data_IF_340021832625
#
_entry.id   IF_340021832625
#
_cell.length_a   1.000
_cell.length_b   1.000
_cell.length_c   1.000
_cell.angle_alpha   90.00
_cell.angle_beta   90.00
_cell.angle_gamma   90.00
#
_symmetry.space_group_name_H-M   'P 1'
#
loop_
_entity.id
_entity.type
_entity.pdbx_description
1 polymer ?
#
# COMPACT_ATOMS: atom_id res chain seq x y z
N UNK A 1 -18.67 1.61 -38.10
CA UNK A 1 -17.38 1.76 -37.73
C UNK A 1 -17.50 1.33 -36.83
N UNK A 2 -16.55 0.60 -35.42
CA UNK A 2 -16.80 -0.14 -34.36
C UNK A 2 -15.48 0.62 -33.74
N UNK A 3 -15.51 1.51 -32.77
CA UNK A 3 -14.34 2.65 -32.37
C UNK A 3 -13.77 1.79 -31.25
N UNK A 4 -12.62 0.62 -31.18
CA UNK A 4 -11.89 0.14 -30.20
C UNK A 4 -11.29 1.13 -29.57
N UNK A 5 -11.91 1.28 -28.17
CA UNK A 5 -11.61 2.54 -26.49
C UNK A 5 -10.05 1.80 -26.37
N UNK A 6 -8.79 1.81 -26.41
CA UNK A 6 -7.99 1.00 -25.86
C UNK A 6 -7.78 2.03 -24.11
N UNK A 7 -7.86 1.12 -23.30
CA UNK A 7 -7.77 1.08 -21.95
C UNK A 7 -6.87 0.95 -21.34
N UNK A 8 -5.87 2.26 -20.70
CA UNK A 8 -4.72 2.14 -20.33
C UNK A 8 -4.57 0.52 -19.49
N UNK A 9 -3.64 0.04 -19.56
CA UNK A 9 -3.07 -1.17 -18.64
C UNK A 9 -3.03 -0.63 -17.64
N UNK A 10 -3.12 -1.15 -15.98
CA UNK A 10 -2.41 -0.32 -14.78
C UNK A 10 -1.45 -1.70 -13.91
N UNK A 11 -0.70 -1.51 -13.53
CA UNK A 11 -0.51 -2.04 -12.36
C UNK A 11 -0.81 -1.69 -11.22
N UNK A 12 -0.83 -1.98 -10.16
CA UNK A 12 -1.01 -1.46 -9.05
C UNK A 12 -0.43 -2.24 -8.04
N UNK A 13 0.71 -1.63 -7.25
CA UNK A 13 1.80 -2.21 -5.95
C UNK A 13 1.37 -1.46 -5.00
N UNK A 14 1.51 -2.34 -3.94
CA UNK A 14 1.43 -1.64 -2.29
C UNK A 14 2.03 -1.93 -1.44
N UNK A 15 2.89 -1.20 -0.45
CA UNK A 15 3.11 -1.81 0.87
C UNK A 15 2.46 -1.62 1.37
N UNK A 16 1.98 -2.46 2.50
CA UNK A 16 0.86 -2.34 2.73
C UNK A 16 1.22 -2.34 4.47
N UNK A 17 2.70 -2.89 4.62
CA UNK A 17 2.97 -1.83 6.14
C UNK A 17 3.10 -0.21 6.03
N UNK A 18 3.86 0.60 5.18
CA UNK A 18 3.86 1.90 4.90
C UNK A 18 2.48 2.22 5.15
N UNK A 19 1.49 2.09 4.03
CA UNK A 19 0.34 2.83 4.25
C UNK A 19 -0.38 2.24 5.62
N UNK A 20 -0.34 0.55 6.18
CA UNK A 20 -0.69 0.80 7.44
C UNK A 20 -0.41 1.35 8.76
N UNK A 21 0.48 1.86 8.85
CA UNK A 21 1.51 2.62 10.07
C UNK A 21 1.33 3.92 9.42
N UNK A 22 1.14 4.71 8.92
CA UNK A 22 0.86 5.77 8.42
C UNK A 22 -1.20 6.32 8.67
N UNK A 23 -1.77 5.30 8.33
CA UNK A 23 -3.39 4.95 8.79
C UNK A 23 -3.65 4.98 10.11
N UNK A 24 -2.42 4.22 10.57
CA UNK A 24 -2.57 4.41 12.21
C UNK A 24 -1.97 5.20 13.38
N UNK A 25 -0.82 5.42 13.10
CA UNK A 25 -0.30 6.53 12.97
C UNK A 25 -1.18 7.93 13.39
N UNK A 26 -1.18 8.63 11.93
CA UNK A 26 -1.69 10.29 11.94
C UNK A 26 -3.56 9.66 12.08
N UNK A 27 -4.16 8.83 12.09
CA UNK A 27 -6.16 8.91 11.96
C UNK A 27 -6.03 7.80 13.06
N UNK A 28 -5.95 6.92 13.35
CA UNK A 28 -5.96 5.59 14.22
C UNK A 28 -7.17 4.72 13.57
N UNK A 29 -6.81 4.83 12.24
CA UNK A 29 -7.47 4.24 11.20
C UNK A 29 -6.89 2.84 10.70
N UNK A 30 -7.34 2.41 10.09
CA UNK A 30 -7.10 1.12 8.88
C UNK A 30 -7.11 1.52 7.40
N UNK A 31 -6.14 1.23 6.79
CA UNK A 31 -6.50 1.65 5.13
C UNK A 31 -7.48 0.53 4.37
N UNK A 32 -8.67 1.32 3.39
CA UNK A 32 -9.43 0.24 2.74
C UNK A 32 -8.81 -0.24 1.39
N UNK A 33 -8.06 -1.14 1.37
CA UNK A 33 -7.85 -1.71 0.35
C UNK A 33 -8.45 -2.05 -1.14
N UNK A 34 -9.71 -2.16 -0.99
CA UNK A 34 -10.87 -2.34 -1.73
C UNK A 34 -10.93 -1.54 -2.11
N UNK A 35 -11.17 -0.13 -1.95
CA UNK A 35 -11.52 0.83 -2.36
C UNK A 35 -10.72 1.97 -3.42
N UNK A 36 -9.54 1.59 -2.71
CA UNK A 36 -8.02 1.80 -3.63
C UNK A 36 -7.91 0.75 -4.65
N UNK A 37 -7.87 -0.18 -4.96
CA UNK A 37 -7.68 -0.97 -6.14
C UNK A 37 -8.87 -0.65 -7.17
N UNK A 38 -10.83 -0.16 -6.29
CA UNK A 38 -10.97 0.64 -7.42
C UNK A 38 -10.74 1.93 -8.40
N UNK A 39 -10.49 2.78 -7.07
CA UNK A 39 -10.03 3.99 -7.62
C UNK A 39 -8.58 3.56 -8.45
N UNK A 40 -7.50 3.26 -8.45
CA UNK A 40 -6.54 2.74 -9.08
C UNK A 40 -6.59 2.47 -10.40
N UNK A 41 -8.10 1.73 -10.72
CA UNK A 41 -7.95 0.51 -11.66
C UNK A 41 -9.32 1.51 -12.58
N UNK A 42 -9.68 2.35 -12.03
CA UNK A 42 -11.16 3.37 -12.54
C UNK A 42 -10.83 3.87 -13.92
N UNK A 43 -11.73 3.35 -14.87
CA UNK A 43 -11.58 3.83 -16.46
C UNK A 43 -9.99 3.07 -17.10
N UNK A 44 -9.72 2.02 -16.47
CA UNK A 44 -8.29 1.00 -17.14
C UNK A 44 -8.57 -0.53 -16.99
N UNK A 45 -7.66 -1.06 -17.38
CA UNK A 45 -7.98 -2.30 -17.53
C UNK A 45 -6.42 -3.04 -16.32
N UNK A 46 -7.06 -3.66 -15.49
CA UNK A 46 -6.13 -4.10 -14.57
C UNK A 46 -5.52 -4.86 -14.83
N UNK A 47 -4.31 -5.39 -14.89
CA UNK A 47 -3.12 -6.15 -15.55
C UNK A 47 -3.06 -7.03 -14.11
N UNK A 48 -2.06 -6.29 -12.90
CA UNK A 48 -1.25 -7.33 -12.26
C UNK A 48 -1.98 -6.06 -10.71
N UNK A 49 -2.00 -6.79 -9.82
CA UNK A 49 -2.10 -6.04 -8.50
C UNK A 49 -1.51 -6.74 -7.63
N UNK A 50 -0.39 -6.34 -6.72
CA UNK A 50 0.37 -7.13 -5.74
C UNK A 50 0.25 -6.02 -4.67
N UNK A 51 0.07 -7.14 -3.37
CA UNK A 51 0.10 -6.28 -2.15
C UNK A 51 1.49 -7.07 -1.80
N UNK A 52 2.31 -6.08 -0.92
CA UNK A 52 3.64 -7.03 -0.14
C UNK A 52 3.06 -6.73 1.78
N UNK A 53 3.60 -7.37 1.83
CA UNK A 53 3.21 -7.94 3.68
C UNK A 53 4.92 -8.28 3.94
N UNK A 54 4.96 -7.88 5.41
CA UNK A 54 5.54 -8.50 6.13
C UNK A 54 5.33 -9.22 7.41
N UNK A 55 5.40 -10.37 7.80
CA UNK A 55 4.84 -10.88 8.95
C UNK A 55 5.75 -11.21 10.12
N UNK A 56 5.66 -11.27 11.01
CA UNK A 56 6.46 -11.95 12.03
C UNK A 56 6.61 -13.23 12.24
N UNK A 57 6.98 -14.23 12.64
CA UNK A 57 6.90 -15.33 12.60
C UNK A 57 6.08 -15.60 13.79
N UNK A 58 5.24 -17.23 13.49
CA UNK A 58 3.88 -16.79 14.47
C UNK A 58 2.77 -16.81 14.39
N UNK A 59 2.65 -15.50 13.91
CA UNK A 59 1.73 -14.23 14.22
C UNK A 59 0.88 -14.65 13.75
N UNK A 60 0.21 -15.78 13.68
CA UNK A 60 -1.51 -16.15 13.28
C UNK A 60 -2.54 -15.16 12.31
N UNK A 61 -2.32 -13.46 13.44
CA UNK A 61 -2.84 -12.85 12.94
C UNK A 61 -3.29 -11.93 11.76
N UNK A 62 -2.50 -11.87 10.47
CA UNK A 62 -2.24 -11.90 9.63
C UNK A 62 -2.73 -12.58 8.56
N UNK A 63 -3.32 -13.84 8.83
CA UNK A 63 -4.20 -15.05 8.31
C UNK A 63 -5.07 -14.23 7.44
N UNK A 64 -6.40 -13.99 8.22
CA UNK A 64 -7.77 -13.20 7.84
C UNK A 64 -7.02 -12.03 6.51
N UNK A 65 -6.27 -10.92 7.14
CA UNK A 65 -6.18 -10.03 6.59
C UNK A 65 -5.31 -10.82 4.71
N UNK A 66 -4.37 -11.43 4.44
CA UNK A 66 -4.12 -11.86 3.54
C UNK A 66 -5.27 -12.58 2.39
N UNK A 67 -5.82 -12.95 3.51
CA UNK A 67 -7.19 -13.89 2.78
C UNK A 67 -8.03 -12.84 1.83
N UNK A 68 -8.17 -11.92 2.59
CA UNK A 68 -9.34 -10.56 2.38
C UNK A 68 -8.40 -10.23 1.38
N UNK A 69 -7.03 -9.66 1.43
CA UNK A 69 -6.44 -8.81 -0.02
C UNK A 69 -6.46 -10.05 -0.86
N UNK A 70 -6.47 -11.11 -1.12
CA UNK A 70 -6.04 -11.98 -2.12
C UNK A 70 -7.76 -12.15 -2.47
N UNK A 71 -9.12 -12.40 -1.66
CA UNK A 71 -10.01 -12.37 -2.63
C UNK A 71 -10.86 -10.97 -3.20
N UNK A 72 -10.16 -9.72 -2.99
CA UNK A 72 -10.04 -8.77 -3.72
C UNK A 72 -9.17 -8.98 -5.34
N UNK A 73 -8.14 -9.50 -5.36
CA UNK A 73 -8.08 -9.94 -6.54
C UNK A 73 -6.20 -9.68 -6.63
N UNK A 74 -5.42 -9.14 -5.09
CA UNK A 74 -4.14 -8.73 -4.88
C UNK A 74 -2.87 -10.03 -4.93
N UNK A 75 -2.72 -10.29 -5.84
CA UNK A 75 -1.48 -10.90 -5.57
C UNK A 75 -0.25 -10.95 -4.25
N UNK A 76 -0.61 -11.73 -3.06
CA UNK A 76 -0.25 -11.12 -1.62
C UNK A 76 0.86 -11.64 -1.61
N UNK A 77 2.64 -10.98 -1.67
CA UNK A 77 3.84 -11.61 -2.01
C UNK A 77 4.05 -11.28 -0.05
N UNK A 78 4.59 -12.22 0.57
CA UNK A 78 5.23 -12.68 2.37
C UNK A 78 6.43 -12.75 2.05
N UNK A 79 7.23 -12.24 3.53
CA UNK A 79 7.82 -12.13 3.70
C UNK A 79 7.90 -12.04 5.16
N UNK A 80 9.43 -13.03 5.90
CA UNK A 80 9.16 -12.67 7.40
C UNK A 80 10.30 -11.85 7.87
N UNK A 81 9.96 -11.05 8.95
CA UNK A 81 10.58 -10.26 9.81
C UNK A 81 12.03 -10.93 10.08
N UNK A 82 13.31 -10.76 9.79
CA UNK A 82 13.82 -11.48 10.28
C UNK A 82 15.06 -10.81 11.49
N UNK A 83 15.36 -11.70 12.57
CA UNK A 83 16.41 -10.91 13.49
C UNK A 83 17.53 -10.28 13.35
N UNK A 84 17.43 -8.77 12.93
CA UNK A 84 18.77 -8.44 12.83
C UNK A 84 19.82 -8.36 13.78
N UNK A 85 19.08 -8.35 14.97
CA UNK A 85 20.37 -8.39 16.10
C UNK A 85 19.50 -7.75 17.35
N UNK A 86 20.16 -8.03 18.61
CA UNK A 86 20.01 -7.93 20.29
C UNK A 86 20.54 -6.47 20.56
N UNK A 87 19.47 -5.80 21.01
CA UNK A 87 20.40 -4.46 21.62
C UNK A 87 20.99 -4.81 23.14
N UNK A 88 21.75 -4.40 23.66
CA UNK A 88 22.44 -4.51 24.91
C UNK A 88 21.62 -4.55 26.04
N UNK A 89 20.07 -4.34 25.98
CA UNK A 89 19.45 -4.45 26.60
C UNK A 89 18.58 -6.09 26.62
N UNK A 90 18.76 -6.44 25.57
CA UNK A 90 18.24 -7.73 25.43
C UNK A 90 17.13 -7.82 24.07
N UNK A 91 16.45 -6.35 23.89
CA UNK A 91 15.81 -6.28 23.45
C UNK A 91 15.92 -6.53 21.16
N UNK A 92 14.86 -7.58 20.60
CA UNK A 92 15.87 -7.73 19.45
C UNK A 92 15.20 -7.21 18.49
N UNK A 93 15.84 -6.78 17.60
CA UNK A 93 15.53 -5.60 16.45
C UNK A 93 15.18 -6.60 15.53
N UNK A 94 14.23 -6.41 14.66
CA UNK A 94 13.57 -7.14 13.81
C UNK A 94 13.92 -6.17 12.36
N UNK A 95 14.42 -7.05 10.78
CA UNK A 95 14.04 -6.05 9.64
C UNK A 95 13.60 -6.94 8.80
N UNK A 96 12.85 -6.21 7.89
CA UNK A 96 12.55 -6.59 6.52
C UNK A 96 11.63 -5.62 6.35
N UNK A 97 11.63 -5.23 4.98
CA UNK A 97 10.98 -4.23 3.85
C UNK A 97 11.15 -4.68 2.49
N UNK A 98 10.45 -4.33 1.98
CA UNK A 98 9.94 -5.14 0.48
C UNK A 98 10.27 -4.40 -0.23
N UNK A 99 10.90 -3.01 -0.42
CA UNK A 99 11.52 -1.95 -0.96
C UNK A 99 12.26 -2.51 -2.84
N UNK A 100 13.23 -3.21 -2.43
CA UNK A 100 13.98 -4.04 -3.42
C UNK A 100 13.13 -4.99 -4.32
N UNK A 101 11.55 -5.42 -3.57
CA UNK A 101 10.95 -6.19 -4.34
C UNK A 101 9.92 -5.83 -4.85
N UNK A 102 9.43 -4.99 -4.36
CA UNK A 102 8.44 -3.90 -5.10
C UNK A 102 9.00 -3.21 -6.46
N UNK A 103 10.38 -2.73 -6.40
CA UNK A 103 11.17 -2.07 -7.16
C UNK A 103 11.35 -3.02 -8.63
N UNK A 104 11.76 -4.02 -8.36
CA UNK A 104 12.09 -5.19 -9.19
C UNK A 104 10.60 -5.50 -9.98
N UNK A 105 9.48 -5.81 -9.13
CA UNK A 105 8.40 -6.30 -9.69
C UNK A 105 8.06 -4.98 -10.75
N UNK A 106 8.13 -3.85 -10.24
CA UNK A 106 7.53 -3.13 -11.18
C UNK A 106 8.32 -2.62 -12.55
N UNK A 107 9.74 -3.39 -12.41
CA UNK A 107 10.63 -2.56 -13.63
C UNK A 107 10.33 -3.96 -14.67
N UNK A 108 9.57 -5.24 -13.94
CA UNK A 108 9.58 -6.49 -14.45
C UNK A 108 8.47 -6.60 -15.46
N UNK A 109 7.81 -5.91 -14.34
CA UNK A 109 6.06 -5.81 -15.27
C UNK A 109 6.13 -4.81 -16.23
N UNK A 110 7.12 -3.67 -15.84
CA UNK A 110 6.89 -2.61 -16.99
C UNK A 110 6.03 -2.44 -18.15
N UNK A 111 6.25 -3.37 -19.20
CA UNK A 111 6.31 -3.35 -20.96
C UNK A 111 4.84 -4.12 -21.23
N UNK A 112 4.08 -4.22 -20.22
CA UNK A 112 2.79 -4.95 -19.94
C UNK A 112 1.91 -3.67 -19.36
N UNK A 113 2.43 -2.59 -18.73
CA UNK A 113 1.85 -1.69 -18.07
C UNK A 113 2.05 -0.20 -19.05
N UNK A 114 0.90 0.41 -18.98
CA UNK A 114 1.01 2.06 -19.33
C UNK A 114 0.52 2.81 -18.40
N UNK A 115 -0.05 2.62 -16.85
CA UNK A 115 0.27 2.86 -15.80
C UNK A 115 0.52 2.34 -14.61
N UNK A 116 1.21 2.39 -14.03
CA UNK A 116 1.81 2.18 -12.54
C UNK A 116 1.37 2.84 -11.42
N UNK A 117 0.80 2.31 -10.42
CA UNK A 117 0.33 3.06 -9.24
C UNK A 117 0.97 2.38 -8.22
N UNK A 118 1.28 3.23 -7.85
CA UNK A 118 2.58 3.02 -6.35
C UNK A 118 1.85 3.42 -4.92
N UNK A 119 1.26 2.20 -3.63
CA UNK A 119 0.88 2.60 -2.64
C UNK A 119 2.11 2.86 -1.63
N UNK A 120 2.98 3.66 -1.41
CA UNK A 120 3.63 3.95 -0.55
C UNK A 120 4.10 4.99 -0.75
N UNK A 121 4.41 6.11 0.41
CA UNK A 121 5.30 7.25 0.47
C UNK A 121 6.38 7.04 1.03
N UNK A 122 7.35 6.21 0.78
CA UNK A 122 8.59 6.20 1.17
C UNK A 122 9.79 6.86 -0.57
N UNK A 123 10.33 7.60 0.24
CA UNK A 123 11.44 8.19 -0.62
C UNK A 123 11.96 7.30 -1.76
N UNK A 124 12.46 6.96 -1.37
CA UNK A 124 13.58 5.65 -1.44
C UNK A 124 13.35 4.90 -3.00
N UNK A 125 11.41 5.07 -3.47
CA UNK A 125 10.98 4.53 -4.77
C UNK A 125 10.69 5.74 -5.90
N UNK A 126 11.71 7.08 -5.45
CA UNK A 126 11.87 7.90 -6.19
C UNK A 126 12.46 7.90 -7.92
N UNK A 127 13.49 7.32 -7.59
CA UNK A 127 14.69 7.02 -8.87
C UNK A 127 13.98 5.74 -9.68
N UNK A 128 13.06 4.93 -9.53
CA UNK A 128 12.60 4.19 -10.03
C UNK A 128 11.04 4.59 -10.98
N UNK A 129 10.49 5.54 -9.93
CA UNK A 129 9.58 6.40 -11.10
C UNK A 129 10.26 7.14 -11.74
N UNK A 130 11.55 7.82 -11.66
CA UNK A 130 11.91 8.06 -13.09
C UNK A 130 12.23 7.65 -14.08
N UNK A 131 13.07 6.08 -13.31
CA UNK A 131 13.22 5.42 -15.22
C UNK A 131 12.19 4.69 -15.56
N UNK A 132 10.77 5.13 -15.16
CA UNK A 132 9.58 4.42 -15.32
C UNK A 132 9.04 5.07 -16.27
N UNK A 133 9.32 6.59 -15.68
CA UNK A 133 8.80 7.65 -16.62
C UNK A 133 9.21 7.75 -18.02
N UNK A 134 10.81 7.84 -17.85
CA UNK A 134 12.03 8.00 -19.14
C UNK A 134 11.49 6.77 -20.14
N UNK A 135 11.00 5.48 -19.41
CA UNK A 135 10.35 4.53 -20.41
C UNK A 135 9.01 4.42 -20.87
N UNK A 136 8.53 5.90 -20.46
CA UNK A 136 7.11 6.52 -21.45
C UNK A 136 5.89 5.75 -20.57
N UNK A 137 6.11 5.25 -19.10
CA UNK A 137 5.26 4.57 -17.82
C UNK A 137 4.79 6.02 -17.21
N UNK A 138 3.40 6.13 -16.91
CA UNK A 138 2.68 7.14 -16.35
C UNK A 138 2.97 6.36 -14.41
N UNK A 139 3.45 6.79 -13.91
CA UNK A 139 3.05 6.78 -12.49
C UNK A 139 2.45 7.49 -11.34
N UNK A 140 1.47 7.33 -10.65
CA UNK A 140 0.47 7.55 -9.78
C UNK A 140 0.90 6.83 -8.61
N UNK A 141 0.96 8.61 -7.29
CA UNK A 141 1.35 7.60 -5.82
C UNK A 141 -0.13 7.89 -5.36
N UNK A 142 -0.31 6.78 -4.57
CA UNK A 142 -1.68 7.32 -3.46
C UNK A 142 -0.96 6.38 -1.99
N UNK A 143 -0.99 7.82 -1.49
CA UNK A 143 -0.43 7.52 -0.07
C UNK A 143 -1.26 8.77 1.18
N UNK A 144 -0.19 8.61 2.26
CA UNK A 144 -0.67 10.19 3.24
C UNK A 144 0.66 10.71 2.92
N UNK A 145 0.34 12.33 2.55
CA UNK A 145 1.10 13.38 2.54
C UNK A 145 1.92 13.42 3.87
N UNK A 146 1.49 13.66 4.37
CA UNK A 146 2.24 13.91 5.73
C UNK A 146 3.08 12.93 5.84
N UNK A 147 3.17 11.65 5.72
CA UNK A 147 3.90 10.18 5.85
C UNK A 147 4.62 9.97 4.40
N UNK A 148 4.92 10.90 3.44
CA UNK A 148 5.34 10.48 2.00
C UNK A 148 6.93 11.46 1.53
N UNK A 149 7.38 11.34 1.89
CA UNK A 149 8.86 12.46 0.61
C UNK A 149 8.59 13.00 0.02
N UNK A 150 8.51 14.54 0.14
CA UNK A 150 8.18 15.65 -0.46
C UNK A 150 9.15 14.62 -2.33
N UNK A 151 10.51 14.91 -2.44
CA UNK A 151 10.97 14.02 -3.80
C UNK A 151 9.79 13.22 -4.64
N UNK A 152 9.28 11.97 -3.78
CA UNK A 152 8.60 10.77 -4.08
C UNK A 152 7.26 11.70 -4.91
N UNK A 153 6.50 12.79 -3.92
CA UNK A 153 5.44 14.11 -4.45
C UNK A 153 5.33 14.25 -6.03
N UNK A 154 6.81 14.75 -5.67
CA UNK A 154 7.39 15.65 -6.93
C UNK A 154 7.68 15.08 -8.22
N UNK A 155 7.87 13.83 -8.12
CA UNK A 155 8.86 12.88 -9.65
C UNK A 155 7.20 12.07 -9.49
N UNK A 156 5.67 12.12 -8.93
CA UNK A 156 4.86 10.92 -9.30
C UNK A 156 3.99 11.95 -10.37
N UNK A 157 3.71 11.56 -11.50
CA UNK A 157 2.70 11.90 -12.45
C UNK A 157 1.59 12.82 -11.80
N UNK A 158 0.99 11.86 -10.83
CA UNK A 158 -0.01 12.00 -9.48
C UNK A 158 0.21 11.76 -8.78
N UNK A 159 -0.06 12.44 -7.61
CA UNK A 159 -0.09 12.31 -6.07
C UNK A 159 -1.26 12.18 -5.34
N UNK A 160 -1.89 11.37 -4.84
CA UNK A 160 -3.61 11.15 -4.58
C UNK A 160 -3.31 11.11 -3.04
N UNK A 161 -4.07 11.70 -2.36
CA UNK A 161 -3.67 11.97 -0.70
C UNK A 161 -4.58 10.95 -0.02
N UNK A 162 -4.44 9.63 0.25
CA UNK A 162 -5.60 8.35 0.52
C UNK A 162 -6.59 8.59 1.09
N UNK A 163 -6.64 9.75 2.78
CA UNK A 163 -7.68 10.41 3.31
C UNK A 163 -8.89 11.31 2.40
N UNK A 164 -8.57 11.75 1.18
CA UNK A 164 -9.11 12.57 0.40
C UNK A 164 -9.91 11.41 -0.37
N UNK A 165 -9.76 10.35 -0.89
CA UNK A 165 -10.42 9.01 -1.03
C UNK A 165 -11.44 9.24 -0.54
N UNK A 166 -13.12 8.91 -0.99
CA UNK A 166 -13.91 8.49 -0.22
C UNK A 166 -13.93 6.78 -0.22
N UNK A 167 -14.23 6.55 1.20
CA UNK A 167 -13.87 5.38 2.02
C UNK A 167 -12.77 5.05 1.55
N UNK A 168 -11.77 5.50 1.65
CA UNK A 168 -10.22 5.08 1.52
C UNK A 168 -9.86 4.62 2.82
N UNK A 169 -10.74 5.34 4.03
CA UNK A 169 -9.96 4.62 4.86
C UNK A 169 -11.32 4.05 5.70
N UNK A 170 -11.11 2.48 6.50
CA UNK A 170 -11.90 1.84 7.10
C UNK A 170 -12.79 2.85 8.24
N UNK A 171 -13.88 2.71 8.45
CA UNK A 171 -14.70 3.55 9.56
C UNK A 171 -13.65 3.19 11.00
N UNK A 172 -14.18 4.25 11.53
CA UNK A 172 -13.19 4.16 13.09
C UNK A 172 -13.76 3.26 13.76
N UNK A 173 -13.41 2.06 14.49
CA UNK A 173 -13.63 1.26 14.92
C UNK A 173 -14.49 2.15 16.48
N UNK A 174 -15.73 1.92 16.28
CA UNK A 174 -16.42 2.32 17.64
C UNK A 174 -15.71 1.29 18.90
N UNK A 175 -15.72 1.91 19.82
CA UNK A 175 -14.91 1.15 21.10
C UNK A 175 -16.32 1.02 22.18
N UNK A 176 -16.89 -0.42 21.91
CA UNK A 176 -18.06 -0.37 22.88
C UNK A 176 -17.55 0.42 24.10
N UNK A 177 -18.51 1.33 24.65
CA UNK A 177 -18.02 2.21 25.85
C UNK A 177 -18.12 1.80 27.00
N UNK A 178 -17.08 2.34 27.75
CA UNK A 178 -16.85 1.98 28.96
C UNK A 178 -17.87 3.34 29.99
N UNK A 179 -19.32 2.71 30.00
CA UNK A 179 -19.49 3.32 31.12
C UNK A 179 -21.38 2.04 31.25
N UNK A 180 -21.14 1.79 32.44
CA UNK A 180 -22.65 1.60 33.07
C UNK A 180 -21.71 0.97 34.49
N UNK A 181 -21.48 1.77 35.48
CA UNK A 181 -21.05 1.13 36.63
C UNK A 181 -21.20 2.68 37.36
N UNK A 182 -22.24 3.37 37.29
CA UNK A 182 -22.98 4.42 38.38
C UNK A 182 -24.18 4.49 38.55
N UNK A 183 -25.11 3.91 39.15
CA UNK A 183 -26.79 3.52 38.45
C UNK A 183 -27.25 2.61 39.63
N UNK A 184 -26.11 2.33 40.96
CA UNK A 184 -26.93 2.05 42.09
C UNK A 184 -26.26 2.46 43.49
N UNK A 185 -27.36 3.51 43.72
CA UNK A 185 -26.68 3.90 45.46
C UNK A 185 -28.20 4.41 45.97
#
# INVERSE_FOLDING_TARGET
>A
MQYVVHRPRVGVFIDTQNLYHSARDLLERTVNFETILQVATEGRELVHAISYTVEREGEATSRPFIYKLSTLGFKVRRMNLTLHHVTDGGKPIYEGNWDMGIVADMFRLMDHLDVIVLGSGDGDFTDIVEVLQERGKRVEVIAFREHTAQKLIDAADRFTHLPDIEEGLMPARHKPGAKDAAGEA
#
